data_IF_390072988155
#
_entry.id   IF_390072988155
#
_cell.length_a   1.000
_cell.length_b   1.000
_cell.length_c   1.000
_cell.angle_alpha   90.00
_cell.angle_beta   90.00
_cell.angle_gamma   90.00
#
_symmetry.space_group_name_H-M   'P 1'
#
loop_
_entity.id
_entity.type
_entity.pdbx_description
1 polymer ?
#
# COMPACT_ATOMS: atom_id res chain seq x y z
N UNK A 1 -47.19 8.96 16.62
CA UNK A 1 -46.58 10.34 15.62
C UNK A 1 -45.65 11.33 16.38
N UNK A 2 -44.19 11.72 15.52
CA UNK A 2 -43.09 11.90 15.65
C UNK A 2 -41.94 10.79 16.88
N UNK A 3 -41.25 10.33 16.65
CA UNK A 3 -40.07 10.70 15.72
C UNK A 3 -38.65 11.25 16.18
N UNK A 4 -37.47 10.74 16.86
CA UNK A 4 -36.38 10.62 16.16
C UNK A 4 -36.05 11.12 15.82
N UNK A 5 -34.65 11.37 17.20
CA UNK A 5 -33.75 11.86 17.03
C UNK A 5 -32.39 11.15 18.00
N UNK A 6 -31.98 10.55 17.29
CA UNK A 6 -30.18 9.72 17.06
C UNK A 6 -29.52 10.28 16.03
N UNK A 7 -28.89 11.32 16.95
CA UNK A 7 -28.00 11.79 16.10
C UNK A 7 -26.97 10.65 15.18
N UNK A 8 -27.04 10.55 13.47
CA UNK A 8 -26.47 10.10 12.76
C UNK A 8 -24.78 10.02 12.81
N UNK A 9 -24.11 9.66 13.79
CA UNK A 9 -22.65 9.51 13.27
C UNK A 9 -22.06 9.04 12.41
N UNK A 10 -21.41 9.62 11.38
CA UNK A 10 -20.59 9.57 10.34
C UNK A 10 -20.57 7.77 10.51
N UNK A 11 -21.36 6.77 10.22
CA UNK A 11 -20.58 5.22 10.17
C UNK A 11 -19.02 5.27 9.59
N UNK A 12 -17.83 5.38 10.15
CA UNK A 12 -16.51 5.57 9.51
C UNK A 12 -16.46 3.89 8.55
N UNK A 13 -16.43 4.31 7.44
CA UNK A 13 -16.46 3.67 6.11
C UNK A 13 -15.20 2.18 6.39
N UNK A 14 -15.28 1.79 6.88
CA UNK A 14 -13.92 0.45 7.51
C UNK A 14 -14.15 -0.16 6.28
N UNK A 15 -12.91 -0.38 4.96
CA UNK A 15 -12.93 -1.36 4.15
C UNK A 15 -12.01 -2.49 4.85
N UNK A 16 -12.63 -3.82 4.55
CA UNK A 16 -11.93 -4.86 4.92
C UNK A 16 -10.98 -5.52 3.67
N UNK A 17 -9.92 -4.96 3.46
CA UNK A 17 -9.02 -5.17 2.84
C UNK A 17 -8.07 -6.43 3.32
N UNK A 18 -7.88 -7.60 3.21
CA UNK A 18 -7.63 -8.78 3.64
C UNK A 18 -5.86 -8.63 3.21
N UNK A 19 -5.04 -8.41 4.28
CA UNK A 19 -3.48 -8.73 3.89
C UNK A 19 -3.55 -9.95 4.95
N UNK A 20 -3.76 -11.27 4.34
CA UNK A 20 -3.44 -12.31 5.20
C UNK A 20 -1.72 -12.91 5.55
N UNK A 21 -1.30 -12.53 6.54
CA UNK A 21 -0.02 -13.18 6.65
C UNK A 21 0.06 -14.48 7.14
N UNK A 22 -0.59 -15.01 7.50
CA UNK A 22 -0.24 -16.62 7.34
C UNK A 22 -0.18 -17.04 8.76
N UNK A 23 1.09 -17.30 9.36
CA UNK A 23 1.77 -17.21 10.37
C UNK A 23 1.43 -16.08 11.33
N UNK A 24 1.30 -15.18 10.82
CA UNK A 24 1.73 -13.76 11.31
C UNK A 24 -0.23 -13.41 11.43
N UNK A 25 -1.07 -14.08 11.63
CA UNK A 25 -2.74 -13.81 11.44
C UNK A 25 -2.68 -13.35 12.36
N UNK A 26 -2.31 -12.58 13.65
CA UNK A 26 -2.46 -11.75 15.01
C UNK A 26 -1.88 -10.22 14.39
N UNK A 27 -0.80 -10.15 13.38
CA UNK A 27 -0.60 -9.02 13.04
C UNK A 27 -1.41 -8.33 11.46
N UNK A 28 -2.19 -9.28 11.45
CA UNK A 28 -3.03 -9.01 10.55
C UNK A 28 -3.89 -7.54 10.04
N UNK A 29 -3.63 -6.87 8.93
CA UNK A 29 -4.62 -5.63 9.21
C UNK A 29 -5.39 -6.05 8.69
N UNK A 30 -6.40 -5.98 10.13
CA UNK A 30 -8.01 -6.51 10.11
C UNK A 30 -8.57 -5.36 9.86
N UNK A 31 -8.20 -3.94 9.51
CA UNK A 31 -9.18 -2.93 9.36
C UNK A 31 -8.42 -1.94 8.52
N UNK A 32 -8.40 -1.50 7.33
CA UNK A 32 -7.60 0.05 6.90
C UNK A 32 -8.67 0.98 6.61
N UNK A 33 -8.84 2.12 7.53
CA UNK A 33 -9.56 3.28 6.89
C UNK A 33 -9.84 3.40 5.61
N UNK A 34 -10.82 3.50 5.25
CA UNK A 34 -11.03 4.27 3.37
C UNK A 34 -9.85 5.61 3.68
N UNK A 35 -9.41 5.69 2.36
CA UNK A 35 -8.52 6.94 2.04
C UNK A 35 -7.67 6.41 2.55
N UNK A 36 -7.04 5.64 2.62
CA UNK A 36 -5.51 5.23 3.50
C UNK A 36 -5.11 3.70 3.08
N UNK A 37 -3.67 3.61 2.78
CA UNK A 37 -3.20 2.22 2.76
C UNK A 37 -2.36 1.94 3.65
N UNK A 38 -2.40 0.63 4.06
CA UNK A 38 -0.82 0.11 4.37
C UNK A 38 0.34 -0.13 3.59
N UNK A 39 1.12 -0.37 4.83
CA UNK A 39 3.12 -0.34 3.96
C UNK A 39 3.03 -1.34 2.92
N UNK A 40 1.90 -2.06 3.25
CA UNK A 40 2.65 -3.53 2.14
C UNK A 40 1.57 -3.35 1.05
N UNK A 41 0.37 -2.67 1.35
CA UNK A 41 -0.27 -2.33 -0.22
C UNK A 41 0.24 -1.27 -1.03
N UNK A 42 1.06 -0.26 -0.27
CA UNK A 42 1.43 0.91 -0.98
C UNK A 42 3.09 0.23 -1.82
N UNK A 43 3.84 -0.73 -0.85
CA UNK A 43 4.87 -1.69 -1.95
C UNK A 43 4.66 -2.29 -2.95
N UNK A 44 3.09 -3.05 -2.95
CA UNK A 44 2.38 -3.79 -3.83
C UNK A 44 2.09 -2.92 -4.75
N UNK A 45 1.46 -2.09 -4.58
CA UNK A 45 0.76 -1.11 -5.62
C UNK A 45 2.08 -0.27 -6.35
N UNK A 46 2.96 -0.26 -5.68
CA UNK A 46 4.47 1.06 -6.34
C UNK A 46 4.54 -0.13 -7.15
N UNK A 47 4.70 -1.74 -6.98
CA UNK A 47 5.60 -2.55 -7.11
C UNK A 47 4.73 -2.77 -8.82
N UNK A 48 3.61 -2.87 -8.60
CA UNK A 48 2.58 -2.92 -10.15
C UNK A 48 2.20 -1.65 -11.14
N UNK A 49 2.57 -0.36 -10.24
CA UNK A 49 2.93 0.55 -11.47
C UNK A 49 4.17 0.84 -12.05
N UNK A 50 5.04 0.30 -11.66
CA UNK A 50 6.46 0.13 -12.32
C UNK A 50 6.03 -0.89 -13.29
N UNK A 51 5.88 -2.20 -12.88
CA UNK A 51 5.91 -3.10 -13.73
C UNK A 51 5.08 -3.08 -14.85
N UNK A 52 3.49 -2.29 -14.78
CA UNK A 52 2.50 -1.95 -15.38
C UNK A 52 2.00 -1.25 -15.87
N UNK A 53 2.95 0.42 -15.83
CA UNK A 53 2.38 1.41 -15.85
C UNK A 53 0.77 1.81 -16.40
N UNK A 54 0.77 1.01 -17.24
CA UNK A 54 -0.55 1.40 -18.30
C UNK A 54 -1.61 0.78 -17.85
N UNK A 55 -1.66 -0.46 -16.50
CA UNK A 55 -2.51 -1.14 -16.78
C UNK A 55 -2.93 -0.58 -15.10
N UNK A 56 -1.83 -0.27 -14.60
CA UNK A 56 -1.65 0.30 -13.08
C UNK A 56 -2.09 1.62 -12.78
N UNK A 57 -2.53 2.20 -13.52
CA UNK A 57 -2.95 4.25 -13.28
C UNK A 57 -3.09 4.48 -12.31
N UNK A 58 -2.68 5.87 -12.41
CA UNK A 58 -3.22 6.36 -11.02
C UNK A 58 -4.86 6.75 -10.65
N UNK A 59 -5.80 6.77 -11.59
CA UNK A 59 -7.32 6.38 -11.73
C UNK A 59 -7.18 5.34 -11.46
N UNK A 60 -6.51 4.06 -11.55
CA UNK A 60 -7.33 2.76 -11.25
C UNK A 60 -6.62 2.50 -9.61
N UNK A 61 -5.52 3.19 -9.37
CA UNK A 61 -5.56 3.15 -8.21
C UNK A 61 -6.11 3.97 -7.24
N UNK A 62 -6.06 5.36 -7.26
CA UNK A 62 -7.43 5.75 -6.41
C UNK A 62 -8.87 5.07 -6.51
N UNK A 63 -9.27 4.51 -7.51
CA UNK A 63 -10.52 3.68 -7.11
C UNK A 63 -10.58 2.20 -6.45
N UNK A 64 -9.16 1.91 -6.71
CA UNK A 64 -8.71 0.52 -6.16
C UNK A 64 -8.84 0.54 -5.05
N UNK A 65 -8.20 1.61 -4.47
CA UNK A 65 -8.05 1.73 -2.75
C UNK A 65 -8.59 3.23 -2.09
N UNK A 66 -9.44 3.77 -2.93
CA UNK A 66 -10.78 4.66 -2.59
C UNK A 66 -9.70 5.84 -1.91
N UNK A 67 -8.38 6.16 -2.50
CA UNK A 67 -7.33 7.84 -2.28
C UNK A 67 -7.73 8.94 -3.22
N UNK A 68 -7.45 9.69 -2.88
CA UNK A 68 -7.93 10.84 -3.59
C UNK A 68 -6.26 10.86 -4.78
N UNK A 69 -7.03 11.10 -5.82
CA UNK A 69 -5.79 11.42 -7.01
C UNK A 69 -4.87 11.96 -6.84
N UNK A 70 -4.92 12.90 -6.30
CA UNK A 70 -3.85 14.12 -6.11
C UNK A 70 -2.53 12.84 -5.22
N UNK A 71 -3.36 12.65 -4.09
CA UNK A 71 -2.44 11.77 -3.42
C UNK A 71 -1.58 10.71 -3.76
N UNK A 72 -2.31 10.04 -4.84
CA UNK A 72 -1.83 8.82 -5.52
C UNK A 72 -0.49 9.44 -6.49
N UNK A 73 -1.24 10.28 -7.23
CA UNK A 73 -0.15 11.56 -8.51
C UNK A 73 1.10 12.09 -7.36
N UNK A 74 0.99 12.31 -6.32
CA UNK A 74 2.01 12.39 -5.57
C UNK A 74 3.12 11.04 -5.04
N UNK A 75 2.14 10.16 -4.27
CA UNK A 75 2.88 8.95 -4.23
C UNK A 75 3.70 8.11 -5.47
N UNK A 76 3.10 8.34 -6.35
CA UNK A 76 3.72 8.01 -7.52
C UNK A 76 5.12 9.01 -7.96
N UNK A 77 4.88 9.63 -7.91
CA UNK A 77 5.94 10.98 -8.22
C UNK A 77 7.40 10.68 -7.18
N UNK A 78 6.68 10.61 -5.65
CA UNK A 78 7.99 10.87 -5.22
C UNK A 78 8.54 9.65 -4.06
N UNK A 79 7.51 8.63 -4.29
CA UNK A 79 7.82 7.15 -3.70
C UNK A 79 8.46 6.42 -4.54
N UNK A 80 9.28 6.27 -5.31
CA UNK A 80 10.22 4.98 -5.77
C UNK A 80 10.45 3.98 -5.48
N UNK A 81 9.95 2.89 -5.65
CA UNK A 81 10.58 1.75 -4.53
C UNK A 81 12.00 1.37 -4.79
N UNK A 82 12.86 1.53 -4.09
CA UNK A 82 14.17 0.96 -4.15
C UNK A 82 14.17 -0.60 -5.05
N UNK A 83 15.11 -0.48 -6.04
CA UNK A 83 15.22 -1.94 -6.80
C UNK A 83 16.72 -2.58 -5.71
N UNK A 84 16.29 -3.40 -5.46
CA UNK A 84 17.02 -4.34 -4.97
C UNK A 84 17.66 -5.65 -6.10
N UNK A 85 19.11 -4.96 -6.50
CA UNK A 85 19.70 -6.08 -7.24
C UNK A 85 20.16 -6.68 -6.51
N UNK A 86 20.22 -8.03 -6.30
CA UNK A 86 21.28 -8.83 -5.63
C UNK A 86 22.54 -9.12 -6.62
N UNK A 87 23.78 -8.48 -5.68
CA UNK A 87 24.79 -8.73 -6.41
C UNK A 87 25.40 -10.16 -6.62
N UNK A 88 26.27 -10.18 -7.51
CA UNK A 88 26.58 -11.62 -8.22
C UNK A 88 27.75 -11.88 -6.70
N UNK A 89 27.48 -12.78 -5.95
CA UNK A 89 28.31 -13.48 -4.93
C UNK A 89 29.76 -13.76 -5.85
N UNK A 90 29.84 -12.82 -6.60
CA UNK A 90 31.43 -12.13 -6.88
C UNK A 90 32.60 -12.63 -5.61
N UNK A 91 33.39 -13.20 -5.32
CA UNK A 91 34.00 -13.40 -3.82
C UNK A 91 34.46 -12.37 -3.66
N UNK A 92 34.12 -11.71 -2.53
CA UNK A 92 34.97 -11.24 -1.32
C UNK A 92 36.24 -11.16 -1.38
N UNK A 93 36.73 -10.31 -2.58
CA UNK A 93 38.23 -10.66 -2.28
C UNK A 93 38.88 -10.34 -0.98
N UNK A 94 39.00 -11.15 0.24
CA UNK A 94 39.02 -10.89 2.01
C UNK A 94 40.15 -9.50 1.38
N UNK A 95 40.07 -8.50 2.23
CA UNK A 95 41.25 -7.51 1.86
C UNK A 95 42.09 -8.29 3.09
N UNK A 96 43.47 -8.17 2.96
CA UNK A 96 44.42 -8.95 3.67
C UNK A 96 44.82 -8.05 4.40
N UNK A 97 45.17 -8.42 6.08
CA UNK A 97 45.64 -7.32 6.73
C UNK A 97 46.96 -6.78 6.09
N UNK A 98 47.42 -5.98 6.17
CA UNK A 98 48.60 -5.33 5.93
C UNK A 98 49.75 -5.50 7.58
#
# INVERSE_FOLDING_TARGET
VKDGGGEHLPRKHVEKRLTKLGQLEDLDIKKVPKGKISIVEALMLLNNHKLHPQIWTAEKIAAEYSLELNEVNSLLEFFIPFTLQEFPKETRKAIKPT
#
